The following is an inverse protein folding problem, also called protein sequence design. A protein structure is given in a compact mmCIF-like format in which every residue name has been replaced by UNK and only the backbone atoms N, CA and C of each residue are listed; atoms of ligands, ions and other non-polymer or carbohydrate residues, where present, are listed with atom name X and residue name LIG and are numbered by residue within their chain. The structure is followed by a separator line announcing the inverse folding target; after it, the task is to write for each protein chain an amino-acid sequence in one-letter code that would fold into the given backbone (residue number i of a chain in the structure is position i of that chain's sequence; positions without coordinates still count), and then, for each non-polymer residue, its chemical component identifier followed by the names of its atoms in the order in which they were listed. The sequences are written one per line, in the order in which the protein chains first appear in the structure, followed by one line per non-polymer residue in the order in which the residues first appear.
data_IF_294541968807
#
_entry.id   IF_294541968807
#
_cell.length_a   1.000
_cell.length_b   1.000
_cell.length_c   1.000
_cell.angle_alpha   90.00
_cell.angle_beta   90.00
_cell.angle_gamma   90.00
#
_symmetry.space_group_name_H-M   'P 1'
#
loop_
_entity.id
_entity.type
_entity.pdbx_description
1 polymer ?
#
# COMPACT_ATOMS: atom_id res chain seq x y z
N UNK A 1 -2.12 -3.06 -11.61
CA UNK A 1 -2.84 -2.41 -12.72
C UNK A 1 -4.19 -2.93 -12.74
N UNK A 2 -4.00 -4.59 -12.00
CA UNK A 2 -5.37 -5.22 -12.19
C UNK A 2 -6.61 -4.61 -11.33
N UNK A 3 -6.47 -3.69 -10.14
CA UNK A 3 -7.78 -2.96 -9.39
C UNK A 3 -7.76 -2.10 -10.14
N UNK A 4 -7.12 -1.52 -11.01
CA UNK A 4 -7.05 -0.14 -11.78
C UNK A 4 -8.24 -0.70 -12.85
N UNK A 5 -7.58 -1.73 -13.80
CA UNK A 5 -8.55 -1.95 -14.88
C UNK A 5 -10.19 -2.74 -14.13
N UNK A 6 -10.44 -3.03 -12.89
CA UNK A 6 -11.59 -3.42 -12.49
C UNK A 6 -12.19 -2.30 -12.28
N UNK A 7 -11.65 -1.33 -11.68
CA UNK A 7 -12.33 -0.35 -11.08
C UNK A 7 -12.88 0.78 -12.65
N UNK A 8 -11.74 0.50 -13.48
CA UNK A 8 -12.55 1.12 -15.12
C UNK A 8 -14.02 0.26 -15.57
N UNK A 9 -13.65 -1.12 -14.97
CA UNK A 9 -14.67 -2.20 -15.84
C UNK A 9 -16.14 -1.94 -14.71
N UNK A 10 -15.85 -1.50 -13.95
CA UNK A 10 -17.47 -1.23 -12.75
C UNK A 10 -17.80 0.17 -13.01
N UNK A 11 -16.99 1.05 -13.28
CA UNK A 11 -17.46 3.00 -13.67
C UNK A 11 -17.92 2.39 -14.98
N UNK A 12 -17.45 1.88 -16.17
CA UNK A 12 -18.23 1.48 -17.51
C UNK A 12 -19.47 0.78 -17.47
N UNK A 13 -19.67 -0.21 -16.61
CA UNK A 13 -21.24 -1.08 -16.53
C UNK A 13 -22.06 -0.08 -15.95
N UNK A 14 -21.84 0.60 -14.52
CA UNK A 14 -22.65 1.85 -13.89
C UNK A 14 -23.20 3.19 -14.83
N UNK A 15 -22.11 3.44 -15.92
CA UNK A 15 -22.38 4.50 -16.73
C UNK A 15 -23.37 4.08 -17.97
N UNK A 16 -23.04 2.67 -18.49
CA UNK A 16 -23.95 1.85 -19.56
C UNK A 16 -25.47 1.61 -18.77
N UNK A 17 -25.32 1.30 -17.40
CA UNK A 17 -27.02 0.85 -16.89
C UNK A 17 -27.19 2.53 -16.87
N UNK A 18 -26.92 3.75 -16.23
CA UNK A 18 -27.48 4.63 -16.78
C UNK A 18 -28.11 5.53 -17.56
N UNK A 19 -27.10 5.13 -18.54
CA UNK A 19 -27.72 5.43 -20.01
C UNK A 19 -28.89 4.81 -20.40
N UNK A 20 -29.16 3.43 -19.97
CA UNK A 20 -30.14 2.24 -20.10
C UNK A 20 -31.53 2.97 -19.20
N UNK A 21 -31.30 3.78 -17.85
CA UNK A 21 -32.03 3.58 -16.96
C UNK A 21 -33.42 4.69 -17.36
N UNK A 22 -32.66 5.40 -18.64
CA UNK A 22 -34.07 6.46 -19.45
C UNK A 22 -34.81 5.93 -20.91
N UNK A 23 -34.34 4.62 -21.13
CA UNK A 23 -34.49 3.76 -22.08
C UNK A 23 -35.48 2.14 -21.69
N UNK A 24 -35.37 1.67 -20.32
CA UNK A 24 -36.06 0.82 -20.19
C UNK A 24 -36.23 0.34 -18.53
N UNK A 25 -37.05 -0.61 -18.17
CA UNK A 25 -37.74 -0.14 -16.59
C UNK A 25 -37.16 -1.51 -15.87
N UNK A 26 -35.31 -2.27 -16.51
CA UNK A 26 -35.17 -3.15 -15.49
C UNK A 26 -34.20 -2.79 -14.48
N UNK A 27 -35.04 -2.11 -13.22
CA UNK A 27 -34.50 -1.72 -11.77
C UNK A 27 -33.56 -2.63 -11.39
N UNK A 28 -33.64 -3.64 -11.35
CA UNK A 28 -33.01 -5.25 -10.57
C UNK A 28 -30.92 -5.02 -11.60
N UNK A 29 -31.01 -5.15 -12.34
CA UNK A 29 -29.86 -4.68 -12.89
C UNK A 29 -29.07 -3.67 -12.62
N UNK A 30 -29.53 -2.44 -12.58
CA UNK A 30 -29.37 -1.08 -11.75
C UNK A 30 -28.72 -1.36 -10.21
N UNK A 31 -29.21 -1.49 -9.96
CA UNK A 31 -29.27 -2.15 -8.20
C UNK A 31 -28.09 -3.20 -8.34
N UNK A 32 -27.56 -4.02 -8.99
CA UNK A 32 -26.63 -5.23 -8.82
C UNK A 32 -25.27 -4.46 -9.53
N UNK A 33 -25.24 -3.31 -10.48
CA UNK A 33 -24.05 -2.36 -10.98
C UNK A 33 -24.03 -1.50 -10.49
N UNK A 34 -24.46 -1.01 -9.57
CA UNK A 34 -24.51 0.27 -8.32
C UNK A 34 -23.53 -0.30 -7.40
N UNK A 35 -24.62 -1.78 -6.70
CA UNK A 35 -23.89 -2.52 -5.76
C UNK A 35 -22.07 -2.99 -5.88
N UNK A 36 -21.99 -3.28 -7.05
CA UNK A 36 -20.35 -3.95 -7.60
C UNK A 36 -19.70 -2.98 -7.77
N UNK A 37 -20.05 -1.88 -8.41
CA UNK A 37 -19.43 -0.01 -8.29
C UNK A 37 -19.23 0.60 -7.25
N UNK A 38 -20.18 0.14 -5.94
CA UNK A 38 -19.75 0.27 -4.61
C UNK A 38 -18.85 -0.50 -3.69
N UNK A 39 -18.92 -1.68 -4.17
CA UNK A 39 -17.80 -2.71 -3.69
C UNK A 39 -16.53 -2.36 -3.87
N UNK A 40 -16.30 -2.41 -5.01
CA UNK A 40 -14.84 -2.01 -6.03
C UNK A 40 -14.45 -0.72 -5.61
N UNK A 41 -15.15 0.47 -5.57
CA UNK A 41 -14.49 1.56 -4.88
C UNK A 41 -14.39 1.34 -3.75
N UNK A 42 -14.78 0.71 -2.76
CA UNK A 42 -14.70 0.32 -1.12
C UNK A 42 -13.43 -0.21 -0.98
N UNK A 43 -13.09 -1.51 -2.07
CA UNK A 43 -12.00 -2.33 -1.88
C UNK A 43 -10.74 -1.30 -2.50
N UNK A 44 -10.89 -0.46 -3.21
CA UNK A 44 -10.12 0.62 -4.09
C UNK A 44 -9.57 1.44 -2.88
N UNK A 45 -10.23 2.18 -1.80
CA UNK A 45 -10.21 3.20 -0.69
C UNK A 45 -9.28 2.50 0.39
N UNK A 46 -9.85 1.04 0.42
CA UNK A 46 -8.99 0.23 1.45
C UNK A 46 -7.71 -0.44 1.27
N UNK A 47 -7.28 -0.15 -0.13
CA UNK A 47 -6.18 -0.90 -0.93
C UNK A 47 -5.27 0.26 -0.62
N UNK A 48 -5.93 1.62 -0.86
CA UNK A 48 -5.05 3.13 -0.97
C UNK A 48 -4.69 3.30 0.64
N UNK A 49 -5.65 2.85 1.70
CA UNK A 49 -5.23 3.27 2.86
C UNK A 49 -4.33 2.23 3.29
N UNK A 50 -4.23 1.22 2.89
CA UNK A 50 -3.36 0.00 3.70
C UNK A 50 -1.96 0.74 3.00
N UNK A 51 -1.81 1.22 1.86
CA UNK A 51 -0.77 1.70 1.18
C UNK A 51 -0.11 2.38 2.09
N UNK A 52 -1.02 3.24 2.18
CA UNK A 52 -0.72 5.25 3.21
C UNK A 52 -0.50 4.79 4.56
N UNK A 53 -0.94 3.84 5.61
CA UNK A 53 -0.93 2.82 6.78
C UNK A 53 0.96 2.34 6.54
N UNK A 54 1.11 1.71 5.39
CA UNK A 54 2.19 0.74 5.28
C UNK A 54 3.42 2.41 5.55
N UNK A 55 3.30 2.63 4.50
CA UNK A 55 4.23 4.18 3.78
C UNK A 55 4.70 4.98 5.29
N UNK A 56 3.34 5.53 6.19
CA UNK A 56 3.40 5.61 7.46
C UNK A 56 4.73 5.22 8.79
N UNK A 57 4.15 3.59 8.57
CA UNK A 57 4.99 3.22 8.98
C UNK A 57 6.55 2.73 9.36
N UNK A 58 6.48 2.61 7.39
CA UNK A 58 8.25 2.05 7.14
C UNK A 58 8.74 3.75 7.45
N UNK A 59 8.50 5.05 7.20
CA UNK A 59 9.03 6.40 8.26
C UNK A 59 9.00 6.20 9.31
N UNK A 60 8.11 6.16 10.14
CA UNK A 60 8.29 5.68 11.48
C UNK A 60 8.95 4.73 12.40
N UNK A 61 9.36 3.82 11.85
CA UNK A 61 9.87 2.85 12.48
C UNK A 61 11.28 3.12 12.96
N UNK A 62 11.92 3.02 13.72
CA UNK A 62 13.37 2.60 14.05
C UNK A 62 13.15 1.60 15.14
N UNK A 63 14.86 1.17 15.21
CA UNK A 63 15.26 0.01 15.96
C UNK A 63 14.80 0.33 17.74
N UNK A 64 14.03 -0.49 18.63
CA UNK A 64 14.11 -0.53 19.60
C UNK A 64 14.90 -0.74 20.52
N UNK A 65 15.55 -0.70 22.01
CA UNK A 65 16.84 -0.94 22.01
C UNK A 65 17.00 -1.89 22.73
N UNK A 66 15.90 -2.95 22.94
CA UNK A 66 16.34 -4.53 22.81
C UNK A 66 16.02 -5.41 21.90
N UNK A 67 15.99 -4.57 20.81
CA UNK A 67 15.17 -5.54 19.59
C UNK A 67 16.92 -5.63 18.23
N UNK A 68 17.06 -6.74 18.67
CA UNK A 68 18.12 -7.20 17.69
C UNK A 68 18.34 -6.44 16.17
N UNK A 69 19.14 -6.46 15.48
CA UNK A 69 19.53 -5.59 14.46
C UNK A 69 18.55 -6.38 13.45
N UNK A 70 18.85 -7.83 13.24
CA UNK A 70 18.61 -8.73 12.60
C UNK A 70 16.86 -8.75 12.68
N UNK A 71 16.44 -9.05 14.16
CA UNK A 71 15.05 -9.03 13.85
C UNK A 71 14.88 -7.26 13.75
N UNK A 72 15.03 -6.52 13.68
CA UNK A 72 14.56 -5.07 12.92
C UNK A 72 14.36 -5.03 11.54
N UNK A 73 15.71 -5.80 11.14
CA UNK A 73 16.06 -5.42 9.51
C UNK A 73 14.85 -6.25 8.87
N UNK A 74 14.34 -7.78 9.45
CA UNK A 74 13.25 -8.16 8.92
C UNK A 74 11.77 -7.93 9.12
N UNK A 75 11.72 -7.18 10.36
CA UNK A 75 10.39 -6.41 10.11
C UNK A 75 10.46 -4.70 9.38
N UNK A 76 11.42 -4.32 9.11
CA UNK A 76 11.63 -3.16 8.26
C UNK A 76 11.04 -3.50 6.62
N UNK A 77 11.92 -4.35 6.25
CA UNK A 77 11.60 -5.54 4.79
C UNK A 77 9.77 -6.54 4.77
N UNK A 78 9.72 -6.51 6.07
CA UNK A 78 8.28 -6.79 6.08
C UNK A 78 7.22 -6.01 5.61
N UNK A 79 7.68 -4.31 6.25
CA UNK A 79 6.94 -3.26 5.95
C UNK A 79 7.03 -3.01 4.72
N UNK A 80 8.33 -2.40 4.39
CA UNK A 80 8.56 -2.45 2.73
C UNK A 80 7.59 -3.34 1.58
N UNK A 81 7.68 -4.41 1.99
CA UNK A 81 7.08 -5.63 1.13
C UNK A 81 5.25 -5.13 0.63
N UNK A 82 4.65 -4.24 1.51
CA UNK A 82 3.94 -3.78 1.67
C UNK A 82 3.47 -2.44 1.05
N UNK A 83 4.79 -1.56 1.32
CA UNK A 83 5.04 -0.46 0.23
C UNK A 83 4.14 -0.39 -1.48
N UNK A 84 3.84 0.52 -1.62
CA UNK A 84 2.84 0.61 -2.84
C UNK A 84 4.10 0.90 -4.12
N UNK A 85 5.51 1.01 -3.81
CA UNK A 85 6.64 0.97 -5.04
C UNK A 85 7.40 0.51 -3.60
N UNK A 86 8.69 -0.36 -4.30
CA UNK A 86 9.66 -0.76 -3.56
C UNK A 86 10.82 0.15 -3.93
N UNK A 87 11.53 0.12 -2.98
CA UNK A 87 13.50 1.01 -2.79
C UNK A 87 14.29 0.48 -3.66
N UNK A 88 14.96 1.31 -4.25
CA UNK A 88 16.67 0.55 -5.05
C UNK A 88 17.49 -0.22 -3.88
N UNK A 89 18.26 -0.80 -3.52
CA UNK A 89 18.95 -1.68 -2.75
C UNK A 89 19.65 -0.69 -1.97
N UNK A 90 20.53 0.40 -2.82
CA UNK A 90 20.79 1.36 -2.08
C UNK A 90 20.47 2.12 -1.14
N UNK A 91 19.17 2.61 -1.48
CA UNK A 91 17.90 2.99 -0.47
C UNK A 91 17.65 2.52 1.06
N UNK A 92 17.52 1.22 -0.06
CA UNK A 92 16.91 0.23 1.14
C UNK A 92 18.03 0.12 2.71
N UNK A 93 19.55 0.28 2.35
CA UNK A 93 21.01 -0.06 2.91
C UNK A 93 20.87 1.33 3.99
N UNK A 94 20.60 2.65 3.12
CA UNK A 94 20.79 3.96 3.74
C UNK A 94 19.11 3.98 4.69
N UNK A 95 18.40 3.73 4.47
CA UNK A 95 17.36 3.49 5.43
C UNK A 95 17.46 2.54 6.63
N UNK A 96 17.97 1.22 6.40
CA UNK A 96 18.19 0.66 7.41
C UNK A 96 19.41 1.41 7.85
N UNK A 97 20.05 2.08 7.63
CA UNK A 97 21.65 3.24 8.58
C UNK A 97 20.99 3.62 9.14
N UNK A 98 19.88 4.39 8.85
CA UNK A 98 19.58 5.79 9.72
C UNK A 98 18.57 5.07 10.58
N UNK A 99 17.81 4.01 10.48
CA UNK A 99 16.98 3.22 11.85
C UNK A 99 17.34 2.71 12.40
N UNK A 100 18.59 2.22 12.64
CA UNK A 100 19.20 1.20 13.76
C UNK A 100 19.53 2.28 14.80
N UNK A 101 19.59 1.95 15.78
CA UNK A 101 20.45 2.66 17.26
C UNK A 101 21.99 3.43 16.90
N UNK A 102 21.62 4.35 17.25
CA UNK A 102 22.92 5.05 17.18
C UNK A 102 24.14 4.71 17.66
N UNK A 103 24.04 3.62 18.60
CA UNK A 103 25.15 2.68 18.79
C UNK A 103 25.91 1.91 17.89
N UNK A 104 25.01 0.88 17.18
CA UNK A 104 25.04 0.52 16.14
C UNK A 104 25.40 1.27 15.19
N UNK A 105 25.63 2.28 15.14
CA UNK A 105 25.45 2.95 13.78
C UNK A 105 27.33 3.71 13.88
N UNK A 106 27.53 4.12 14.94
CA UNK A 106 29.03 4.33 15.48
C UNK A 106 29.86 3.13 15.64
N UNK A 107 29.23 2.14 15.86
CA UNK A 107 30.09 0.95 15.51
C UNK A 107 30.54 0.55 13.87
N UNK A 108 29.24 0.57 12.82
CA UNK A 108 29.59 0.58 11.54
C UNK A 108 30.65 1.75 11.02
N UNK A 109 30.68 3.14 11.52
CA UNK A 109 31.49 3.88 11.42
C UNK A 109 32.90 3.66 11.43
N UNK A 110 33.11 3.07 12.55
CA UNK A 110 34.75 2.42 12.27
C UNK A 110 35.14 1.59 11.78
N UNK A 111 34.36 1.30 10.80
CA UNK A 111 34.93 0.13 9.70
C UNK A 111 34.84 0.90 8.95
N UNK A 112 34.57 1.95 8.31
CA UNK A 112 34.11 2.70 6.73
C UNK A 112 35.00 3.57 6.17
N UNK A 113 36.38 3.06 6.73
CA UNK A 113 37.78 3.42 6.12
C UNK A 113 37.96 2.58 5.22
#
# INVERSE_FOLDING_TARGET
MKEFETFVTAATAFHASDLTYFNEHDHRKIIEAVTHFESEMQRFTDSNKAFQDADKKYWEITQQEHQRVQQFASQLQSIEGRLRHSYEEHHRKMHLYMKVLSSIRREFDKYAD
#
